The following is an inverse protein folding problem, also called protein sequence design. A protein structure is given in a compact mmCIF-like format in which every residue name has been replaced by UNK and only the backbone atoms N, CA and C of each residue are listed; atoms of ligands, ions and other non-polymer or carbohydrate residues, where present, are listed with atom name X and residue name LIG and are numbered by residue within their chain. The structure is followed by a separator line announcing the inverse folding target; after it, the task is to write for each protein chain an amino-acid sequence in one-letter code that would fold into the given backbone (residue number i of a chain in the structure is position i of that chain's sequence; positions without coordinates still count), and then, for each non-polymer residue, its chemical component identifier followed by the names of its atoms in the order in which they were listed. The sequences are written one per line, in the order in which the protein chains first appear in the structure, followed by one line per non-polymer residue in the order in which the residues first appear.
data_IF_932510327605
#
_entry.id   IF_932510327605
#
_cell.length_a   1.000
_cell.length_b   1.000
_cell.length_c   1.000
_cell.angle_alpha   90.00
_cell.angle_beta   90.00
_cell.angle_gamma   90.00
#
_symmetry.space_group_name_H-M   'P 1'
#
loop_
_entity.id
_entity.type
_entity.pdbx_description
1 polymer ?
#
# COMPACT_ATOMS: atom_id res chain seq x y z
N UNK A 1 -19.34 11.50 0.98
CA UNK A 1 -18.00 10.68 0.45
C UNK A 1 -17.23 9.88 1.29
N UNK A 2 -17.02 9.20 0.46
CA UNK A 2 -15.43 7.84 1.51
C UNK A 2 -14.17 7.97 0.88
N UNK A 3 -13.36 7.67 1.88
CA UNK A 3 -11.96 7.67 1.16
C UNK A 3 -11.70 6.18 1.89
N UNK A 4 -10.25 5.72 1.12
CA UNK A 4 -9.88 4.76 2.24
C UNK A 4 -8.74 5.31 2.44
N UNK A 5 -8.20 5.39 3.97
CA UNK A 5 -7.35 5.96 4.47
C UNK A 5 -6.17 5.13 4.58
N UNK A 6 -5.22 5.34 4.17
CA UNK A 6 -3.73 4.27 4.10
C UNK A 6 -3.09 4.63 4.72
N UNK A 7 -2.18 4.31 5.62
CA UNK A 7 -1.16 4.34 6.79
C UNK A 7 0.24 2.82 6.83
N UNK A 8 0.99 3.85 6.38
CA UNK A 8 2.26 2.68 6.36
C UNK A 8 3.04 3.46 7.86
N UNK A 9 3.57 2.28 8.41
CA UNK A 9 4.08 2.03 9.73
C UNK A 9 5.61 2.02 9.55
N UNK A 10 5.99 1.86 8.57
CA UNK A 10 7.63 1.51 8.39
C UNK A 10 8.05 1.58 6.93
N UNK A 11 8.70 2.20 5.93
CA UNK A 11 9.85 2.83 6.66
C UNK A 11 9.72 4.38 7.15
N UNK A 12 8.45 4.79 6.71
CA UNK A 12 8.48 6.31 6.98
C UNK A 12 6.87 6.91 7.38
N UNK A 13 6.12 6.07 8.31
CA UNK A 13 4.95 6.37 8.94
C UNK A 13 4.17 7.10 7.26
N UNK A 14 4.18 7.11 6.17
CA UNK A 14 3.48 7.70 5.66
C UNK A 14 1.65 7.67 5.56
N UNK A 15 0.69 8.76 5.20
CA UNK A 15 -0.94 8.75 5.61
C UNK A 15 -1.34 9.03 4.32
N UNK A 16 -2.04 8.53 3.48
CA UNK A 16 -2.61 9.06 2.04
C UNK A 16 -4.08 8.37 1.85
N UNK A 17 -4.90 9.24 1.43
CA UNK A 17 -5.77 9.43 1.10
C UNK A 17 -6.36 8.36 -0.35
N UNK A 18 -7.41 7.68 -0.38
CA UNK A 18 -7.42 7.20 -1.93
C UNK A 18 -8.79 7.28 -2.35
N UNK A 19 -9.50 8.22 -3.05
CA UNK A 19 -10.92 8.33 -3.47
C UNK A 19 -11.31 6.99 -3.48
N UNK A 20 -12.85 6.86 -2.93
CA UNK A 20 -13.47 4.95 -3.19
C UNK A 20 -13.93 6.21 -4.99
N UNK A 21 -13.84 4.29 -5.32
CA UNK A 21 -14.09 4.11 -6.76
C UNK A 21 -13.02 4.96 -7.61
N UNK A 22 -11.70 4.98 -6.93
CA UNK A 22 -10.17 5.50 -7.69
C UNK A 22 -9.08 4.94 -7.27
N UNK A 23 -7.82 4.90 -7.69
CA UNK A 23 -7.36 4.09 -7.93
C UNK A 23 -5.83 4.99 -7.10
N UNK A 24 -4.98 5.16 -6.70
CA UNK A 24 -3.83 5.74 -6.61
C UNK A 24 -2.39 4.88 -6.33
N UNK A 25 -1.18 5.35 -6.74
CA UNK A 25 -0.29 5.04 -7.03
C UNK A 25 0.79 5.60 -5.87
N UNK A 26 1.06 4.96 -4.71
CA UNK A 26 2.04 5.24 -4.03
C UNK A 26 3.74 5.48 -4.91
N UNK A 27 4.06 6.83 -4.99
CA UNK A 27 5.33 6.95 -5.95
C UNK A 27 6.51 6.46 -4.39
N UNK A 28 7.52 5.70 -5.55
CA UNK A 28 8.67 5.42 -4.27
C UNK A 28 8.68 3.93 -3.97
N UNK A 29 7.22 3.54 -4.16
CA UNK A 29 7.34 1.96 -3.46
C UNK A 29 6.66 1.13 -4.56
N UNK A 30 6.19 1.89 -5.73
CA UNK A 30 5.70 0.26 -7.25
C UNK A 30 4.76 0.00 -6.56
N UNK A 31 3.55 0.46 -5.52
CA UNK A 31 2.38 0.14 -5.17
C UNK A 31 1.36 0.99 -5.27
N UNK A 32 0.21 0.32 -5.79
CA UNK A 32 -0.89 0.76 -6.35
C UNK A 32 -2.16 0.07 -5.20
N UNK A 33 -3.16 0.69 -5.05
CA UNK A 33 -3.89 0.85 -4.35
C UNK A 33 -5.18 1.68 -4.71
N UNK A 34 -6.36 0.85 -4.36
CA UNK A 34 -7.48 1.28 -4.73
C UNK A 34 -8.92 0.50 -3.90
N UNK A 35 -9.68 1.52 -3.45
CA UNK A 35 -11.12 1.00 -3.13
C UNK A 35 -12.29 0.95 -3.78
N UNK A 36 -13.14 0.29 -3.52
CA UNK A 36 -14.28 -0.04 -4.51
C UNK A 36 -15.19 -0.09 -3.53
N UNK A 37 -16.41 0.65 -3.95
CA UNK A 37 -18.01 0.57 -3.09
C UNK A 37 -18.94 -0.26 -3.70
N UNK A 38 -18.92 -1.45 -3.13
CA UNK A 38 -19.75 -2.27 -3.75
C UNK A 38 -21.32 -2.39 -3.44
N UNK A 39 -21.77 -1.36 -3.02
CA UNK A 39 -22.92 -0.41 -3.46
C UNK A 39 -24.04 -1.57 -1.90
N UNK A 40 -23.32 -2.46 -1.39
CA UNK A 40 -24.39 -2.86 0.19
C UNK A 40 -23.52 -2.90 1.26
N UNK A 41 -22.66 -1.50 1.64
CA UNK A 41 -22.32 -1.55 2.65
C UNK A 41 -21.00 -1.93 2.93
N UNK A 42 -20.28 -2.91 2.07
CA UNK A 42 -19.38 -3.12 2.11
C UNK A 42 -18.55 -2.28 1.06
N UNK A 43 -16.51 -2.76 1.15
CA UNK A 43 -15.90 -2.17 0.29
C UNK A 43 -15.24 -2.96 -0.02
N UNK A 44 -14.53 -2.81 -1.36
CA UNK A 44 -13.01 -3.72 -1.52
C UNK A 44 -12.03 -2.98 -1.65
N UNK A 45 -11.07 -3.30 -0.89
CA UNK A 45 -9.15 -2.83 -0.71
C UNK A 45 -8.85 -3.57 -1.81
N UNK A 46 -8.23 -3.26 -2.77
CA UNK A 46 -6.90 -4.14 -3.51
C UNK A 46 -6.14 -3.26 -3.76
N UNK A 47 -4.73 -4.02 -3.43
CA UNK A 47 -3.50 -3.36 -3.52
C UNK A 47 -2.66 -4.47 -4.43
N UNK A 48 -1.84 -3.53 -5.30
CA UNK A 48 -0.66 -4.95 -5.99
C UNK A 48 0.87 -3.63 -5.98
N UNK A 49 1.51 -4.98 -5.73
CA UNK A 49 2.76 -4.92 -6.02
C UNK A 49 3.57 -5.82 -6.15
N UNK A 50 4.90 -5.77 -6.67
CA UNK A 50 5.58 -6.68 -7.66
C UNK A 50 7.10 -7.06 -6.76
N UNK A 51 7.52 -8.69 -6.81
CA UNK A 51 8.82 -8.53 -6.52
C UNK A 51 9.64 -10.21 -7.18
N UNK A 52 10.66 -9.78 -7.23
CA UNK A 52 11.70 -10.64 -7.69
C UNK A 52 11.18 -11.94 -6.83
N UNK A 53 11.02 -12.96 -7.98
CA UNK A 53 10.59 -14.83 -7.59
C UNK A 53 12.12 -14.86 -6.93
N UNK A 54 12.66 -14.90 -7.14
CA UNK A 54 14.27 -15.07 -6.54
C UNK A 54 14.94 -13.97 -5.17
N UNK A 55 14.72 -13.62 -4.38
CA UNK A 55 14.73 -12.71 -3.92
C UNK A 55 16.64 -12.19 -4.10
N UNK A 56 17.61 -13.33 -4.00
CA UNK A 56 18.74 -13.42 -3.79
C UNK A 56 19.56 -12.97 -4.91
N UNK A 57 18.55 -13.21 -6.74
CA UNK A 57 19.16 -12.05 -7.51
C UNK A 57 18.31 -11.22 -8.12
N UNK A 58 19.19 -10.79 -8.51
CA UNK A 58 18.31 -9.05 -9.11
C UNK A 58 18.07 -9.24 -10.27
N UNK A 59 18.58 -10.17 -10.84
CA UNK A 59 18.10 -10.16 -12.27
C UNK A 59 16.37 -11.53 -12.62
N UNK A 60 16.71 -11.90 -11.43
CA UNK A 60 15.37 -12.57 -11.58
C UNK A 60 14.08 -11.88 -11.88
N UNK A 61 13.18 -12.99 -12.25
CA UNK A 61 11.69 -12.93 -13.12
C UNK A 61 11.02 -12.19 -12.27
N UNK A 62 10.33 -10.99 -12.08
CA UNK A 62 9.37 -10.36 -11.61
C UNK A 62 7.87 -10.82 -11.46
N UNK A 63 7.34 -11.08 -10.35
CA UNK A 63 6.73 -11.73 -9.92
C UNK A 63 5.37 -10.81 -9.03
N UNK A 64 3.91 -10.66 -9.40
CA UNK A 64 2.92 -10.17 -8.49
C UNK A 64 2.58 -10.30 -7.03
N UNK A 65 2.72 -9.57 -6.16
CA UNK A 65 2.21 -9.48 -5.10
C UNK A 65 0.56 -8.23 -5.08
N UNK A 66 0.01 -9.31 -4.63
CA UNK A 66 -1.56 -9.54 -4.51
C UNK A 66 -1.99 -9.09 -3.15
N UNK A 67 -3.11 -8.27 -2.57
CA UNK A 67 -4.19 -8.06 -1.52
C UNK A 67 -5.22 -7.90 -1.84
N UNK A 68 -5.81 -8.35 -1.14
CA UNK A 68 -7.57 -7.82 -1.30
C UNK A 68 -8.66 -8.19 -0.50
N UNK A 69 -9.84 -7.19 0.27
CA UNK A 69 -10.37 -7.23 1.61
C UNK A 69 -11.48 -6.51 1.06
N UNK A 70 -12.38 -7.14 1.54
CA UNK A 70 -13.66 -6.95 1.54
C UNK A 70 -13.93 -6.25 3.37
N UNK A 71 -14.04 -5.20 3.21
CA UNK A 71 -14.26 -4.34 4.35
C UNK A 71 -16.03 -3.38 4.47
N UNK A 72 -15.79 -2.91 5.78
CA UNK A 72 -17.15 -1.89 6.18
C UNK A 72 -16.61 -0.85 6.59
N UNK A 73 -17.34 0.24 6.77
CA UNK A 73 -17.15 1.57 7.20
C UNK A 73 -16.17 1.70 8.48
N UNK A 74 -15.12 2.16 8.43
CA UNK A 74 -14.26 2.16 10.22
C UNK A 74 -13.83 0.55 10.66
N UNK A 75 -13.77 -0.05 9.72
CA UNK A 75 -13.22 -1.54 9.66
C UNK A 75 -11.75 -1.48 9.35
N UNK A 76 -10.47 -1.51 10.21
CA UNK A 76 -9.17 -1.75 9.38
C UNK A 76 -9.07 -2.68 8.93
N UNK A 77 -8.25 -3.15 8.11
CA UNK A 77 -7.65 -4.10 7.15
C UNK A 77 -6.09 -3.77 7.28
N UNK A 78 -5.07 -5.34 7.16
CA UNK A 78 -3.57 -4.79 7.26
C UNK A 78 -3.45 -5.87 5.88
N UNK A 79 -2.63 -5.45 5.39
CA UNK A 79 -1.84 -6.06 3.84
C UNK A 79 -0.24 -5.79 3.74
N UNK A 80 0.21 -6.45 2.91
CA UNK A 80 1.94 -6.50 2.78
C UNK A 80 2.17 -6.01 1.58
N UNK A 81 3.02 -4.75 1.04
CA UNK A 81 3.52 -4.49 -0.44
C UNK A 81 5.16 -4.77 -0.72
N UNK A 82 5.28 -5.01 -1.61
CA UNK A 82 6.68 -5.52 -1.61
C UNK A 82 7.18 -4.40 -2.89
N UNK A 83 8.12 -4.04 -2.65
CA UNK A 83 9.15 -3.70 -4.12
C UNK A 83 10.63 -4.52 -4.21
N UNK A 84 10.76 -4.12 -5.36
CA UNK A 84 12.62 -4.34 -5.82
C UNK A 84 13.75 -4.10 -5.55
N UNK A 85 13.78 -3.24 -4.47
CA UNK A 85 15.12 -2.60 -3.49
C UNK A 85 15.66 -3.93 -2.59
N UNK A 86 16.61 -3.84 -2.20
CA UNK A 86 17.74 -4.64 -1.06
C UNK A 86 17.38 -4.17 -0.26
N UNK A 87 17.27 -5.28 0.80
CA UNK A 87 16.57 -5.24 2.13
C UNK A 87 17.81 -5.66 3.11
N UNK A 88 18.19 -4.87 4.08
CA UNK A 88 19.35 -4.62 4.67
C UNK A 88 18.98 -5.73 5.69
N UNK A 89 17.49 -6.07 6.54
CA UNK A 89 17.06 -6.82 7.01
C UNK A 89 16.90 -8.17 6.78
N UNK A 90 16.83 -8.29 5.77
CA UNK A 90 16.73 -9.67 5.02
C UNK A 90 17.77 -9.94 4.32
N UNK A 91 18.32 -9.69 4.12
CA UNK A 91 19.70 -9.53 3.07
C UNK A 91 19.61 -10.71 1.53
N UNK A 92 18.41 -9.26 1.21
CA UNK A 92 17.57 -10.16 0.02
C UNK A 92 17.51 -8.46 -0.95
N UNK A 93 16.88 -8.64 -2.34
CA UNK A 93 16.34 -8.26 -3.25
C UNK A 93 15.51 -7.38 -3.34
N UNK A 94 14.57 -7.95 -2.05
CA UNK A 94 12.59 -7.42 -2.39
C UNK A 94 12.72 -7.19 -1.01
N UNK A 95 12.01 -5.68 -0.55
CA UNK A 95 12.08 -5.32 0.75
C UNK A 95 10.22 -5.26 1.15
N UNK A 96 10.05 -6.06 1.71
CA UNK A 96 8.43 -5.85 2.69
C UNK A 96 8.13 -4.99 3.41
N UNK A 97 7.03 -4.43 3.35
CA UNK A 97 6.14 -3.26 4.48
C UNK A 97 4.71 -4.06 4.71
N UNK A 98 4.74 -3.64 5.09
CA UNK A 98 2.96 -3.66 6.07
C UNK A 98 2.13 -2.37 6.05
N UNK A 99 0.89 -2.19 5.64
CA UNK A 99 0.07 -1.30 5.23
C UNK A 99 -1.05 -1.40 6.19
N UNK A 100 -1.21 -0.58 6.61
CA UNK A 100 -3.03 -0.44 7.13
C UNK A 100 -4.12 0.12 6.72
N UNK A 101 -5.39 -0.04 6.41
CA UNK A 101 -5.95 0.50 5.60
C UNK A 101 -7.44 0.68 6.17
N UNK A 102 -8.24 1.65 6.67
CA UNK A 102 -9.89 1.89 6.50
C UNK A 102 -10.85 2.82 6.15
N UNK A 103 -11.76 2.52 5.66
CA UNK A 103 -12.87 3.48 4.88
C UNK A 103 -12.93 4.13 5.83
N UNK A 104 -13.13 5.48 5.67
CA UNK A 104 -13.38 6.92 6.80
C UNK A 104 -14.55 7.59 5.91
N UNK A 105 -15.02 7.81 6.33
CA UNK A 105 -15.81 9.59 6.13
C UNK A 105 -15.20 10.92 6.05
N UNK A 106 -14.66 10.77 6.36
CA UNK A 106 -13.72 12.59 6.72
C UNK A 106 -11.89 12.14 7.03
N UNK A 107 -11.71 13.27 6.08
CA UNK A 107 -10.09 13.12 6.45
C UNK A 107 -9.44 13.93 7.57
N UNK A 108 -10.05 12.98 9.11
CA UNK A 108 -9.39 13.63 9.79
C UNK A 108 -7.85 13.91 10.21
N UNK A 109 -7.23 13.09 9.88
CA UNK A 109 -5.86 13.32 9.57
C UNK A 109 -4.62 13.99 8.66
N UNK A 110 -3.89 14.54 8.80
CA UNK A 110 -3.29 15.24 7.57
C UNK A 110 -2.75 14.57 7.03
N UNK A 111 -2.77 14.36 5.47
CA UNK A 111 -1.77 13.22 4.69
C UNK A 111 -0.23 13.75 5.07
N UNK A 112 0.43 12.50 5.48
CA UNK A 112 2.00 12.54 5.41
C UNK A 112 2.66 11.91 4.15
N UNK A 113 3.48 12.54 3.22
CA UNK A 113 3.78 12.29 2.02
C UNK A 113 5.31 11.17 2.75
N UNK A 114 5.65 10.44 1.83
CA UNK A 114 7.16 9.29 1.99
C UNK A 114 8.26 10.22 1.95
N UNK A 115 8.94 10.11 3.37
CA UNK A 115 9.94 11.01 3.45
C UNK A 115 11.46 10.17 3.13
N UNK A 116 11.14 9.01 2.50
CA UNK A 116 11.93 8.17 2.19
C UNK A 116 12.14 8.96 0.78
N UNK A 117 11.19 8.50 0.10
CA UNK A 117 11.29 9.86 -1.16
C UNK A 117 11.65 10.68 -1.25
N UNK A 118 11.36 12.07 -0.26
CA UNK A 118 11.58 12.86 -0.23
C UNK A 118 13.02 13.10 0.41
N UNK A 119 13.72 12.46 0.45
CA UNK A 119 15.09 12.35 0.95
C UNK A 119 15.99 12.18 -0.14
N UNK A 120 15.49 11.29 -1.14
CA UNK A 120 16.24 10.69 -2.07
C UNK A 120 16.69 12.37 -3.08
N UNK A 121 15.43 12.79 -2.88
CA UNK A 121 15.33 14.13 -4.40
C UNK A 121 16.11 15.20 -3.76
#
# INVERSE_FOLDING_TARGET
MYYLMVKFNFPDYALQYVPVDGEKHIAGYSFWISCKDNGDGTFTVHSYSSERKDPNNKESEIVPVEYERVVRVGEECRGEYSYRKWSYLKGCYNSHYAFSATVVTEKTEPEREDKIRNSIS
#
